data_IF_136480406625
#
_entry.id   IF_136480406625
#
_cell.length_a   1.000
_cell.length_b   1.000
_cell.length_c   1.000
_cell.angle_alpha   90.00
_cell.angle_beta   90.00
_cell.angle_gamma   90.00
#
_symmetry.space_group_name_H-M   'P 1'
#
loop_
_entity.id
_entity.type
_entity.pdbx_description
1 polymer ?
#
# COMPACT_ATOMS: atom_id res chain seq x y z
N UNK A 1 7.26 11.05 23.66
CA UNK A 1 7.16 9.87 22.42
C UNK A 1 7.22 8.67 22.90
N UNK A 2 6.10 8.11 22.84
CA UNK A 2 5.93 6.50 23.01
C UNK A 2 6.06 5.79 21.88
N UNK A 3 6.91 4.86 21.83
CA UNK A 3 7.59 3.65 21.15
C UNK A 3 6.49 2.81 21.78
N UNK A 4 6.31 1.52 20.56
CA UNK A 4 5.73 0.53 20.02
C UNK A 4 6.63 -0.34 20.18
N UNK A 5 6.80 -1.13 21.35
CA UNK A 5 7.73 -2.14 21.47
C UNK A 5 7.65 -3.25 20.78
N UNK A 6 6.33 -4.11 20.58
CA UNK A 6 5.97 -4.78 19.65
C UNK A 6 6.53 -4.62 18.14
N UNK A 7 6.51 -3.28 17.80
CA UNK A 7 6.87 -3.05 16.40
C UNK A 7 8.45 -3.14 16.49
N UNK A 8 9.53 -2.77 17.65
CA UNK A 8 10.72 -2.64 17.77
C UNK A 8 11.49 -4.27 17.60
N UNK A 9 10.30 -5.64 18.52
CA UNK A 9 10.57 -6.93 19.03
C UNK A 9 10.64 -7.50 16.81
N UNK A 10 9.54 -6.94 16.37
CA UNK A 10 9.49 -7.40 15.34
C UNK A 10 10.41 -7.00 13.87
N UNK A 11 11.11 -5.95 14.38
CA UNK A 11 11.87 -5.43 13.78
C UNK A 11 13.12 -5.53 13.82
N UNK A 12 13.67 -6.19 15.11
CA UNK A 12 15.11 -6.99 15.95
C UNK A 12 14.87 -8.08 15.03
N UNK A 13 13.82 -8.89 15.44
CA UNK A 13 13.62 -10.52 15.44
C UNK A 13 13.90 -10.67 13.25
N UNK A 14 13.56 -9.76 12.73
CA UNK A 14 13.36 -9.86 11.09
C UNK A 14 14.78 -9.25 10.77
N UNK A 15 15.74 -8.64 11.32
CA UNK A 15 16.98 -8.09 11.09
C UNK A 15 17.94 -9.14 11.69
N UNK A 16 17.67 -9.62 12.76
CA UNK A 16 18.75 -10.89 13.37
C UNK A 16 18.56 -11.86 12.11
N UNK A 17 17.46 -12.54 11.35
CA UNK A 17 17.31 -13.08 10.20
C UNK A 17 18.09 -12.88 9.19
N UNK A 18 18.55 -12.03 8.94
CA UNK A 18 19.60 -11.17 8.12
C UNK A 18 21.15 -11.74 8.44
N UNK A 19 21.45 -11.75 9.77
CA UNK A 19 22.56 -11.83 10.37
C UNK A 19 22.97 -13.37 10.60
N UNK A 20 22.20 -13.83 10.16
CA UNK A 20 22.13 -15.65 10.74
C UNK A 20 23.53 -16.32 9.98
N UNK A 21 24.22 -16.84 10.86
CA UNK A 21 25.42 -17.36 10.53
C UNK A 21 25.39 -19.46 11.19
N UNK A 22 26.26 -19.88 10.82
CA UNK A 22 26.25 -21.18 11.49
C UNK A 22 24.74 -22.07 12.10
N UNK A 23 24.25 -22.16 10.83
CA UNK A 23 22.87 -22.46 11.00
C UNK A 23 21.87 -21.17 11.44
N UNK A 24 21.25 -21.77 12.79
CA UNK A 24 20.26 -20.28 13.43
C UNK A 24 20.88 -19.66 14.51
N UNK A 25 22.10 -19.19 14.08
CA UNK A 25 22.60 -18.29 15.41
C UNK A 25 22.76 -16.75 14.49
N UNK A 26 22.81 -15.76 15.12
CA UNK A 26 22.62 -14.55 15.25
C UNK A 26 23.97 -13.50 15.52
N UNK A 27 24.32 -12.58 15.41
CA UNK A 27 25.27 -11.77 16.20
C UNK A 27 23.69 -10.93 17.55
N UNK A 28 23.90 -11.27 18.49
CA UNK A 28 23.00 -9.99 19.24
C UNK A 28 23.80 -8.48 19.90
N UNK A 29 23.62 -8.05 18.51
CA UNK A 29 24.58 -6.58 18.38
C UNK A 29 23.50 -5.43 18.71
N UNK A 30 21.89 -6.05 18.71
CA UNK A 30 20.68 -5.03 19.06
C UNK A 30 20.16 -4.69 20.44
N UNK A 31 19.18 -4.09 20.99
CA UNK A 31 19.16 -3.32 22.02
C UNK A 31 18.69 -4.36 23.10
N UNK A 32 18.82 -4.68 24.32
CA UNK A 32 18.60 -5.73 25.49
C UNK A 32 17.37 -6.28 25.51
N UNK A 33 16.70 -4.93 25.81
CA UNK A 33 15.36 -5.48 26.40
C UNK A 33 14.39 -6.06 25.44
N UNK A 34 14.49 -5.20 23.93
CA UNK A 34 14.04 -6.30 22.86
C UNK A 34 14.54 -8.06 22.51
N UNK A 35 15.59 -7.85 23.08
CA UNK A 35 16.67 -9.67 23.01
C UNK A 35 15.70 -10.14 24.27
N UNK A 36 15.34 -9.07 25.39
CA UNK A 36 14.64 -10.42 26.33
C UNK A 36 13.50 -10.68 26.28
N UNK A 37 12.95 -9.60 25.31
CA UNK A 37 11.50 -9.86 25.14
C UNK A 37 10.84 -10.98 23.92
N UNK A 38 11.92 -11.04 22.92
CA UNK A 38 11.93 -11.61 22.01
C UNK A 38 12.30 -13.40 22.54
N UNK A 39 13.51 -13.40 23.82
CA UNK A 39 13.71 -14.49 24.78
C UNK A 39 12.02 -15.03 25.43
N UNK A 40 11.85 -14.02 26.01
CA UNK A 40 10.14 -14.54 26.67
C UNK A 40 9.46 -15.05 25.61
N UNK A 41 8.84 -14.49 23.91
CA UNK A 41 7.99 -15.03 23.37
C UNK A 41 8.38 -16.31 22.88
N UNK A 42 9.82 -17.29 23.35
CA UNK A 42 10.40 -17.97 22.95
C UNK A 42 10.97 -18.01 21.18
N UNK A 43 10.99 -16.86 20.96
CA UNK A 43 12.49 -16.54 19.57
C UNK A 43 13.49 -17.12 19.41
N UNK A 44 14.01 -16.42 20.50
CA UNK A 44 15.65 -16.67 20.74
C UNK A 44 16.00 -17.18 21.45
N UNK A 45 16.99 -18.28 21.94
CA UNK A 45 17.70 -18.67 23.58
C UNK A 45 17.88 -17.71 24.20
N UNK A 46 18.02 -17.46 25.47
CA UNK A 46 18.79 -16.76 26.44
C UNK A 46 20.05 -15.71 26.03
N UNK A 47 19.61 -14.75 25.85
CA UNK A 47 20.55 -13.65 25.39
C UNK A 47 21.75 -13.31 26.28
N UNK A 48 22.09 -13.89 27.48
CA UNK A 48 22.66 -13.55 28.45
C UNK A 48 23.76 -13.99 29.15
N UNK A 49 24.01 -14.88 28.10
CA UNK A 49 25.00 -15.61 27.76
C UNK A 49 26.62 -15.27 27.32
N UNK A 50 27.53 -15.48 27.45
CA UNK A 50 28.76 -14.98 27.14
C UNK A 50 29.19 -14.85 25.21
N UNK A 51 28.11 -15.81 25.11
CA UNK A 51 28.55 -15.87 23.43
C UNK A 51 28.29 -14.43 22.71
N UNK A 52 29.01 -14.06 21.20
CA UNK A 52 28.38 -12.73 20.98
C UNK A 52 27.51 -13.42 19.70
N UNK A 53 26.74 -14.41 19.92
CA UNK A 53 25.35 -14.92 18.88
C UNK A 53 24.47 -15.31 20.36
N UNK A 54 23.33 -15.41 19.43
CA UNK A 54 22.17 -15.98 20.02
C UNK A 54 21.35 -16.74 18.85
N UNK A 55 21.19 -18.41 19.45
CA UNK A 55 20.48 -19.26 18.81
C UNK A 55 19.24 -18.62 18.62
N UNK A 56 18.49 -18.51 17.46
CA UNK A 56 17.23 -18.49 17.05
C UNK A 56 16.62 -19.67 17.06
N UNK A 57 15.48 -19.45 17.36
CA UNK A 57 14.45 -21.42 17.63
C UNK A 57 13.54 -21.46 16.29
N UNK A 58 13.26 -22.50 16.16
CA UNK A 58 12.61 -23.04 14.80
C UNK A 58 11.45 -21.63 14.65
N UNK A 59 10.25 -21.82 15.73
CA UNK A 59 9.46 -20.58 15.46
C UNK A 59 9.88 -19.80 15.29
N UNK A 60 11.19 -18.94 15.56
CA UNK A 60 11.58 -17.40 15.84
C UNK A 60 12.28 -17.39 14.47
N UNK A 61 12.30 -18.37 13.89
CA UNK A 61 12.90 -18.65 12.35
C UNK A 61 11.81 -18.53 11.38
N UNK A 62 11.21 -18.96 11.42
CA UNK A 62 9.54 -19.02 10.43
C UNK A 62 8.94 -17.55 11.06
N UNK A 63 9.19 -17.15 11.84
CA UNK A 63 8.02 -15.67 12.67
C UNK A 63 9.21 -14.64 11.63
N UNK A 64 10.88 -15.02 12.12
CA UNK A 64 11.61 -13.89 11.33
C UNK A 64 11.54 -13.47 10.07
N UNK A 65 11.70 -14.73 8.92
CA UNK A 65 11.29 -14.56 7.83
C UNK A 65 10.09 -13.95 7.40
N UNK A 66 9.28 -14.39 8.11
CA UNK A 66 7.93 -13.91 7.56
C UNK A 66 7.95 -12.40 8.00
N UNK A 67 8.30 -11.81 8.93
CA UNK A 67 8.65 -10.39 9.28
C UNK A 67 8.97 -9.33 8.05
N UNK A 68 10.54 -10.28 7.90
CA UNK A 68 11.60 -9.30 6.98
C UNK A 68 10.57 -9.39 5.62
N UNK A 69 9.90 -10.87 5.25
CA UNK A 69 9.33 -10.59 3.76
C UNK A 69 7.98 -9.69 4.16
N UNK A 70 7.56 -9.32 5.22
CA UNK A 70 6.47 -8.24 5.55
C UNK A 70 7.01 -6.66 5.13
N UNK A 71 8.01 -6.71 6.23
CA UNK A 71 8.10 -5.39 6.34
C UNK A 71 9.73 -4.91 5.39
N UNK A 72 10.64 -5.67 4.84
CA UNK A 72 11.53 -5.32 3.91
C UNK A 72 11.91 -5.88 2.39
N UNK A 73 9.85 -6.84 1.85
CA UNK A 73 10.47 -7.10 0.88
C UNK A 73 10.12 -5.62 -0.23
N UNK A 74 10.61 -5.88 -1.49
CA UNK A 74 10.51 -5.09 -2.85
C UNK A 74 9.40 -5.01 -3.40
N UNK A 75 8.90 -6.02 -2.99
CA UNK A 75 7.40 -6.40 -3.55
C UNK A 75 6.49 -6.04 -1.98
N UNK A 76 5.73 -5.22 -2.49
CA UNK A 76 5.00 -4.74 -1.50
C UNK A 76 3.59 -5.67 -1.42
N UNK A 77 3.67 -6.71 -0.47
CA UNK A 77 2.12 -7.48 -0.42
C UNK A 77 1.08 -6.25 0.39
N UNK A 78 1.36 -4.82 0.92
CA UNK A 78 0.61 -4.15 1.31
C UNK A 78 -0.55 -3.74 0.40
N UNK A 79 -1.42 -3.95 0.95
CA UNK A 79 -2.76 -3.42 0.69
C UNK A 79 -2.80 -1.61 0.19
N UNK A 80 -2.54 -1.57 -1.32
CA UNK A 80 -2.70 0.18 -1.54
C UNK A 80 -4.25 0.49 -1.62
N UNK A 81 -4.90 1.60 -1.20
CA UNK A 81 -5.84 2.59 -1.97
C UNK A 81 -5.55 3.06 -2.95
N UNK A 82 -5.62 2.82 -4.40
CA UNK A 82 -4.94 3.18 -5.75
C UNK A 82 -6.44 3.99 -6.36
N UNK A 83 -6.15 5.61 -6.82
CA UNK A 83 -6.99 6.30 -7.52
C UNK A 83 -7.25 6.13 -8.70
N UNK A 84 -8.36 5.41 -9.76
CA UNK A 84 -8.35 5.64 -11.30
C UNK A 84 -8.59 7.00 -11.33
N UNK A 85 -7.71 7.84 -11.93
CA UNK A 85 -7.91 8.97 -12.68
C UNK A 85 -7.78 8.96 -14.48
N UNK A 86 -8.58 9.17 -15.16
CA UNK A 86 -8.97 9.08 -16.38
C UNK A 86 -10.30 10.07 -17.03
N UNK A 87 -10.78 9.92 -17.94
CA UNK A 87 -11.52 11.08 -18.68
C UNK A 87 -12.99 10.67 -18.20
N UNK A 88 -13.65 11.10 -17.81
CA UNK A 88 -15.15 11.19 -17.43
C UNK A 88 -16.17 11.95 -18.66
N UNK A 89 -16.20 13.71 -18.22
CA UNK A 89 -16.71 14.03 -19.54
C UNK A 89 -16.02 14.78 -20.40
N UNK A 90 -14.44 14.81 -20.40
CA UNK A 90 -13.31 15.38 -21.31
C UNK A 90 -13.74 15.20 -22.66
N UNK A 91 -13.65 16.65 -23.17
CA UNK A 91 -13.40 16.53 -24.54
C UNK A 91 -15.13 16.09 -25.52
N UNK A 92 -16.49 16.06 -24.91
CA UNK A 92 -17.62 15.74 -25.62
C UNK A 92 -18.98 16.06 -24.48
N UNK A 93 -19.71 16.31 -25.11
CA UNK A 93 -21.07 16.41 -24.34
C UNK A 93 -22.13 15.41 -24.69
N UNK A 94 -21.59 14.66 -25.74
CA UNK A 94 -21.89 13.33 -25.79
C UNK A 94 -22.33 12.13 -24.34
N UNK A 95 -23.57 12.10 -23.83
CA UNK A 95 -24.02 11.09 -22.52
C UNK A 95 -23.45 9.78 -22.90
N UNK A 96 -23.37 8.97 -23.88
CA UNK A 96 -23.02 7.95 -24.55
C UNK A 96 -21.18 7.40 -24.45
N UNK A 97 -20.53 8.37 -24.68
CA UNK A 97 -19.26 9.18 -24.34
C UNK A 97 -18.74 8.94 -23.06
N UNK A 98 -19.56 9.78 -21.88
CA UNK A 98 -19.08 9.67 -20.74
C UNK A 98 -19.29 8.47 -20.14
N UNK A 99 -20.65 7.91 -20.60
CA UNK A 99 -20.94 6.47 -19.89
C UNK A 99 -20.18 5.16 -20.05
N UNK A 100 -19.39 5.30 -21.55
CA UNK A 100 -18.13 4.51 -21.96
C UNK A 100 -17.31 4.71 -21.13
N UNK A 101 -16.73 5.98 -20.88
CA UNK A 101 -15.34 6.39 -20.16
C UNK A 101 -15.71 5.85 -18.35
N UNK A 102 -17.47 5.93 -17.85
CA UNK A 102 -17.23 5.96 -16.53
C UNK A 102 -17.40 4.05 -16.74
N UNK A 103 -17.54 3.74 -17.90
CA UNK A 103 -17.37 2.00 -17.35
C UNK A 103 -16.00 1.68 -17.68
N UNK A 104 -14.70 2.65 -18.36
CA UNK A 104 -13.45 1.74 -18.53
C UNK A 104 -12.99 2.22 -17.36
N UNK A 105 -13.34 3.41 -16.70
CA UNK A 105 -12.90 3.61 -15.13
C UNK A 105 -13.17 2.53 -14.18
N UNK A 106 -14.58 1.74 -13.88
CA UNK A 106 -15.16 1.01 -13.30
C UNK A 106 -14.45 -0.19 -13.79
N UNK A 107 -14.15 -0.91 -15.08
CA UNK A 107 -13.55 -2.01 -15.29
C UNK A 107 -11.95 -2.28 -14.96
N UNK A 108 -11.16 -0.84 -15.13
CA UNK A 108 -9.90 -0.15 -14.31
C UNK A 108 -10.03 -0.59 -12.60
N UNK A 109 -11.01 -0.27 -12.28
CA UNK A 109 -10.93 -0.53 -10.41
C UNK A 109 -11.65 -1.77 -10.58
N UNK A 110 -11.83 -2.39 -11.12
CA UNK A 110 -12.10 -4.39 -10.92
C UNK A 110 -11.09 -4.82 -11.14
N UNK A 111 -10.06 -4.60 -12.38
CA UNK A 111 -8.91 -5.29 -12.33
C UNK A 111 -7.36 -4.92 -10.87
N UNK A 112 -8.26 -3.57 -10.43
CA UNK A 112 -7.12 -3.05 -8.77
C UNK A 112 -7.63 -4.03 -7.84
N UNK A 113 -8.50 -4.10 -8.12
CA UNK A 113 -9.73 -5.30 -6.97
C UNK A 113 -9.51 -6.51 -6.89
N UNK A 114 -9.52 -7.04 -8.26
CA UNK A 114 -8.73 -8.45 -8.42
C UNK A 114 -7.40 -8.20 -8.26
N UNK A 115 -6.39 -7.82 -7.76
CA UNK A 115 -5.19 -7.78 -7.47
C UNK A 115 -4.69 -8.01 -6.16
N UNK A 116 -6.17 -7.30 -5.31
CA UNK A 116 -6.26 -7.25 -4.36
C UNK A 116 -5.83 -6.14 -3.50
N UNK A 117 -5.86 -4.72 -4.35
CA UNK A 117 -5.92 -3.75 -4.05
C UNK A 117 -7.19 -2.85 -3.39
N UNK A 118 -7.30 -1.80 -2.97
CA UNK A 118 -8.63 -1.09 -2.77
C UNK A 118 -8.98 0.32 -3.93
N UNK A 119 -9.59 0.11 -4.80
CA UNK A 119 -10.03 1.05 -6.17
C UNK A 119 -10.83 2.12 -5.29
N UNK A 120 -10.00 3.22 -6.03
CA UNK A 120 -11.18 4.72 -5.86
C UNK A 120 -11.37 5.49 -7.03
N UNK A 121 -12.40 5.67 -6.97
CA UNK A 121 -12.78 6.25 -8.03
C UNK A 121 -13.68 7.92 -7.95
N UNK A 122 -13.05 8.73 -8.05
CA UNK A 122 -13.36 10.44 -7.93
C UNK A 122 -14.52 10.62 -8.27
N UNK A 123 -14.90 10.55 -9.57
CA UNK A 123 -16.07 10.63 -10.27
C UNK A 123 -17.29 9.91 -9.60
N UNK A 124 -17.11 8.19 -9.33
CA UNK A 124 -17.94 7.58 -8.56
C UNK A 124 -18.51 8.09 -7.22
N UNK A 125 -17.20 8.57 -6.45
CA UNK A 125 -17.57 9.39 -5.56
C UNK A 125 -18.50 10.86 -5.23
N UNK A 126 -18.21 11.58 -6.64
CA UNK A 126 -18.92 12.70 -6.53
C UNK A 126 -20.18 13.02 -7.23
N UNK A 127 -20.57 11.64 -8.52
CA UNK A 127 -21.78 11.79 -8.78
C UNK A 127 -23.16 11.61 -8.06
N UNK A 128 -23.37 11.06 -6.97
CA UNK A 128 -24.33 10.82 -6.27
C UNK A 128 -24.33 11.65 -4.87
N UNK A 129 -23.33 12.67 -4.67
CA UNK A 129 -23.34 14.23 -4.41
C UNK A 129 -23.90 15.05 -5.30
N UNK A 130 -23.56 15.44 -6.24
CA UNK A 130 -23.91 16.29 -7.13
C UNK A 130 -25.25 15.84 -7.32
N UNK A 131 -26.24 14.46 -7.85
CA UNK A 131 -27.57 14.43 -7.57
C UNK A 131 -28.26 14.81 -6.68
N UNK A 132 -27.71 14.69 -5.73
CA UNK A 132 -28.49 15.09 -4.09
C UNK A 132 -28.27 16.26 -4.02
N UNK A 133 -27.32 17.05 -4.33
CA UNK A 133 -26.86 18.74 -4.17
C UNK A 133 -27.79 19.58 -5.78
N UNK A 134 -27.72 18.84 -6.58
CA UNK A 134 -28.34 19.67 -8.00
C UNK A 134 -27.13 19.75 -8.83
N UNK A 135 -27.63 19.73 -10.43
CA UNK A 135 -26.22 19.53 -11.20
C UNK A 135 -25.49 21.19 -11.11
N UNK A 136 -26.13 22.04 -11.14
CA UNK A 136 -25.62 23.33 -10.46
C UNK A 136 -24.37 22.99 -9.84
N UNK A 137 -23.85 22.51 -8.58
CA UNK A 137 -22.88 22.26 -8.12
C UNK A 137 -21.88 21.50 -8.55
N UNK A 138 -22.09 20.91 -9.60
CA UNK A 138 -21.15 20.13 -10.55
C UNK A 138 -19.58 20.43 -10.38
N UNK A 139 -19.24 21.46 -11.24
CA UNK A 139 -17.79 22.23 -10.78
C UNK A 139 -17.47 22.33 -9.52
N UNK A 140 -18.72 22.61 -8.25
CA UNK A 140 -17.62 22.95 -6.85
C UNK A 140 -17.49 21.15 -5.93
N UNK A 141 -17.67 20.20 -6.71
CA UNK A 141 -18.10 19.02 -5.93
C UNK A 141 -17.28 18.20 -6.91
N UNK A 142 -17.12 17.84 -8.15
CA UNK A 142 -16.55 17.18 -8.54
C UNK A 142 -14.92 17.02 -8.66
N UNK A 143 -14.15 17.93 -9.21
CA UNK A 143 -13.01 17.94 -9.02
C UNK A 143 -12.38 18.65 -7.48
N UNK A 144 -13.28 19.08 -6.57
CA UNK A 144 -12.64 19.70 -4.92
C UNK A 144 -13.22 18.27 -4.34
N UNK A 145 -13.82 17.58 -4.49
CA UNK A 145 -13.97 16.15 -3.58
C UNK A 145 -13.05 15.33 -4.38
N UNK A 146 -12.86 15.00 -5.37
CA UNK A 146 -11.38 14.16 -6.43
C UNK A 146 -10.49 14.19 -5.56
N UNK A 147 -10.06 15.62 -5.59
CA UNK A 147 -8.68 15.99 -5.31
C UNK A 147 -8.56 15.69 -3.93
N UNK A 148 -9.52 15.95 -2.92
CA UNK A 148 -9.17 15.77 -1.78
C UNK A 148 -9.08 13.72 -1.32
N UNK A 149 -9.70 13.35 -2.10
CA UNK A 149 -9.49 11.60 -2.04
C UNK A 149 -7.76 11.51 -2.34
N UNK A 150 -7.16 12.31 -3.35
CA UNK A 150 -5.84 11.72 -3.67
C UNK A 150 -4.95 11.78 -1.96
N UNK A 151 -5.44 12.80 -1.38
CA UNK A 151 -4.36 12.92 -0.29
C UNK A 151 -4.76 11.45 0.60
N UNK A 152 -5.69 10.71 0.39
CA UNK A 152 -6.25 9.56 1.16
C UNK A 152 -5.51 8.29 0.41
N UNK A 153 -5.15 7.80 -0.53
CA UNK A 153 -4.22 7.20 -1.44
C UNK A 153 -3.02 6.73 -1.61
N UNK A 154 -2.75 6.06 -1.79
CA UNK A 154 -1.05 5.29 -1.32
C UNK A 154 -0.62 5.86 -3.09
N UNK A 155 -1.13 5.51 -4.45
CA UNK A 155 -1.47 5.27 -5.32
C UNK A 155 -1.96 5.68 -6.39
N UNK A 156 -1.72 6.16 -7.59
CA UNK A 156 -2.82 6.44 -8.42
C UNK A 156 -2.25 5.66 -9.96
N UNK A 157 -3.74 5.12 -10.76
CA UNK A 157 -3.06 4.47 -12.08
C UNK A 157 -4.25 5.69 -13.15
N UNK A 158 -3.40 6.14 -13.91
CA UNK A 158 -3.71 6.56 -15.17
C UNK A 158 -3.97 5.98 -16.18
N UNK A 159 -5.29 6.13 -16.32
CA UNK A 159 -5.65 4.98 -17.62
C UNK A 159 -5.71 6.61 -19.04
N UNK A 160 -5.55 5.67 -19.66
CA UNK A 160 -5.88 6.58 -21.45
C UNK A 160 -7.00 7.27 -21.37
N UNK A 161 -6.47 8.51 -22.31
CA UNK A 161 -7.69 9.54 -22.90
C UNK A 161 -6.70 11.00 -22.14
N UNK A 162 -7.38 12.19 -22.95
CA UNK A 162 -7.38 13.23 -23.06
C UNK A 162 -8.50 14.04 -21.61
N UNK A 163 -7.82 14.36 -20.51
CA UNK A 163 -8.48 14.54 -19.12
C UNK A 163 -7.60 15.49 -18.23
N UNK A 164 -7.55 16.74 -18.24
CA UNK A 164 -7.07 18.07 -17.40
C UNK A 164 -7.15 17.39 -16.19
N UNK A 165 -8.73 16.99 -15.77
CA UNK A 165 -9.17 16.79 -14.23
C UNK A 165 -7.97 15.35 -13.95
N UNK A 166 -7.84 14.13 -14.85
CA UNK A 166 -7.24 13.32 -14.55
C UNK A 166 -5.91 13.68 -14.70
N UNK A 167 -5.16 14.65 -14.96
CA UNK A 167 -3.48 15.04 -15.06
C UNK A 167 -3.51 15.67 -14.02
N UNK A 168 -4.22 16.45 -13.53
CA UNK A 168 -4.32 17.40 -11.88
C UNK A 168 -4.32 16.51 -11.08
N UNK A 169 -4.99 15.25 -10.98
CA UNK A 169 -5.30 14.25 -9.78
C UNK A 169 -3.61 13.72 -10.38
N UNK A 170 -3.14 13.38 -11.29
CA UNK A 170 -1.72 12.40 -10.86
C UNK A 170 -0.28 13.50 -10.80
N UNK A 171 -0.61 14.61 -11.04
CA UNK A 171 0.44 15.93 -10.48
C UNK A 171 0.15 16.14 -8.83
N UNK A 172 -0.69 15.85 -8.63
CA UNK A 172 -0.70 15.33 -6.48
C UNK A 172 0.09 14.49 -6.16
N UNK A 173 -0.42 13.07 -7.07
CA UNK A 173 0.52 12.02 -6.34
C UNK A 173 2.35 12.36 -7.18
N UNK A 174 2.58 13.04 -7.67
CA UNK A 174 4.11 13.26 -8.25
C UNK A 174 4.46 13.96 -7.56
N UNK A 175 3.59 15.55 -6.99
CA UNK A 175 4.62 16.09 -5.51
C UNK A 175 4.39 15.61 -4.80
N UNK A 176 4.07 14.37 -4.09
CA UNK A 176 3.94 13.91 -2.57
C UNK A 176 4.95 12.97 -2.93
N UNK A 177 5.71 12.37 -4.03
CA UNK A 177 6.25 11.20 -4.43
C UNK A 177 5.78 9.79 -4.16
N UNK A 178 4.24 9.98 -4.36
CA UNK A 178 3.76 9.07 -4.74
C UNK A 178 3.86 8.41 -5.83
N UNK A 179 3.34 6.74 -5.85
CA UNK A 179 3.27 6.25 -6.90
C UNK A 179 2.63 6.18 -8.34
N UNK A 180 2.53 6.42 -9.72
CA UNK A 180 1.68 6.54 -10.42
C UNK A 180 2.07 5.46 -11.82
N UNK A 181 1.06 4.69 -11.57
CA UNK A 181 0.71 3.45 -12.26
C UNK A 181 0.80 4.00 -14.09
N UNK A 182 0.65 3.33 -15.21
CA UNK A 182 0.54 3.88 -16.24
C UNK A 182 -0.49 2.70 -16.99
N UNK A 183 -0.39 1.43 -16.94
CA UNK A 183 -0.92 0.55 -16.76
C UNK A 183 -1.37 -0.93 -15.70
N UNK A 184 -2.08 -1.45 -15.85
CA UNK A 184 -2.84 -2.35 -14.75
C UNK A 184 -1.45 -3.13 -14.19
N UNK A 185 -0.92 -3.62 -15.68
CA UNK A 185 0.19 -4.58 -15.11
C UNK A 185 1.50 -4.32 -14.17
N UNK A 186 1.70 -2.79 -14.34
CA UNK A 186 2.11 -2.61 -13.29
C UNK A 186 2.06 -2.31 -11.77
N UNK A 187 0.86 -2.72 -11.54
CA UNK A 187 0.32 -2.65 -10.37
C UNK A 187 0.55 -4.42 -9.67
N UNK A 188 0.97 -4.59 -8.59
CA UNK A 188 1.84 -5.73 -7.59
C UNK A 188 0.51 -6.42 -7.62
N UNK A 189 0.20 -7.95 -7.53
CA UNK A 189 -0.50 -9.07 -7.09
C UNK A 189 -0.17 -8.77 -5.30
N UNK A 190 -0.93 -8.52 -4.39
CA UNK A 190 -1.20 -8.95 -3.08
C UNK A 190 -1.36 -9.97 -2.86
N UNK A 191 -2.34 -11.46 -3.70
CA UNK A 191 -3.05 -12.39 -3.58
C UNK A 191 -2.26 -13.20 -3.87
N UNK A 192 -1.08 -13.30 -4.66
CA UNK A 192 0.11 -14.48 -5.15
C UNK A 192 0.68 -14.80 -3.41
N UNK A 193 0.55 -14.50 -2.49
CA UNK A 193 0.88 -15.04 -1.43
C UNK A 193 0.48 -15.40 -0.27
N UNK A 194 -1.14 -15.51 -0.62
CA UNK A 194 -2.13 -16.15 0.40
C UNK A 194 -2.27 -17.94 -0.26
N UNK A 195 -1.26 -18.20 -0.07
CA UNK A 195 -0.93 -19.93 -0.17
C UNK A 195 -0.06 -21.29 0.58
#
# INVERSE_FOLDING_TARGET
>A
MTLDEGKIDEAVLALLYLGLHDGARAWKGFDWEAMNRLHEKGFIADPRGKSKSVVITDAGLEEAKRLLEQSFSSESTQRLWIMVAGPYQSGSSDPAVWADNLRKLNLSAKAIFEKGHVPIIGVNMALPVIEAAGQEFYERIMMPLSLRLTERCDAVLRIEGVSKGADEEVDRFRAHGLRVFQSIDEIPDTRSNAG
#
